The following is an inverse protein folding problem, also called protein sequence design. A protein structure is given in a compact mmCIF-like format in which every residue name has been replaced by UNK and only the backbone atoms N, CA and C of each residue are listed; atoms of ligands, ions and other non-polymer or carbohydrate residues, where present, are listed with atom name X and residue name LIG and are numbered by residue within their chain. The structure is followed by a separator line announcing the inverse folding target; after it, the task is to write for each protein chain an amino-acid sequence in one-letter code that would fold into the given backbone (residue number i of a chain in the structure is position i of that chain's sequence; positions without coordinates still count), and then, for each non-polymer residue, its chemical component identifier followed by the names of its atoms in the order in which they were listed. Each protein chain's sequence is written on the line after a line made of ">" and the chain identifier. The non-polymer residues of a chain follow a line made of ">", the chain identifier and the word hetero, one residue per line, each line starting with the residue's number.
data_IF_396290299369
#
_entry.id   IF_396290299369
#
_cell.length_a   1.000
_cell.length_b   1.000
_cell.length_c   1.000
_cell.angle_alpha   90.00
_cell.angle_beta   90.00
_cell.angle_gamma   90.00
#
_symmetry.space_group_name_H-M   'P 1'
#
loop_
_entity.id
_entity.type
_entity.pdbx_description
1 polymer ?
#
# COMPACT_ATOMS: atom_id res chain seq x y z
N UNK A 1 8.06 -32.20 -8.28
CA UNK A 1 7.76 -30.73 -7.96
C UNK A 1 8.35 -30.49 -6.35
N UNK A 2 9.21 -29.88 -6.84
CA UNK A 2 10.18 -28.83 -5.16
C UNK A 2 8.81 -28.14 -4.37
N UNK A 3 8.58 -28.50 -2.88
CA UNK A 3 7.65 -28.02 -2.31
C UNK A 3 7.80 -26.07 -2.18
N UNK A 4 7.03 -25.35 -3.00
CA UNK A 4 6.63 -24.16 -3.38
C UNK A 4 6.92 -23.48 -5.23
N UNK A 5 6.63 -25.23 -5.68
CA UNK A 5 7.20 -24.70 -7.43
C UNK A 5 5.53 -25.04 -8.07
N UNK A 6 5.03 -24.15 -8.77
CA UNK A 6 3.65 -24.33 -9.50
C UNK A 6 4.11 -24.88 -11.01
N UNK A 7 3.21 -25.57 -11.81
CA UNK A 7 3.14 -24.73 -13.14
C UNK A 7 1.83 -24.40 -13.97
N UNK A 8 2.78 -23.43 -14.71
CA UNK A 8 1.29 -22.49 -15.33
C UNK A 8 2.25 -22.73 -16.70
N UNK A 9 1.01 -22.64 -17.66
CA UNK A 9 1.39 -22.33 -19.23
C UNK A 9 2.51 -23.51 -20.09
N UNK A 10 2.85 -24.45 -19.21
CA UNK A 10 3.96 -25.21 -19.44
C UNK A 10 4.99 -25.59 -18.75
N UNK A 11 5.18 -24.09 -18.14
CA UNK A 11 6.69 -23.88 -17.44
C UNK A 11 6.39 -23.94 -16.29
N UNK A 12 7.34 -24.19 -15.56
CA UNK A 12 7.74 -23.95 -13.97
C UNK A 12 8.21 -22.84 -13.47
N UNK A 13 7.16 -22.27 -11.94
CA UNK A 13 8.05 -21.36 -11.32
C UNK A 13 7.94 -21.96 -9.95
N UNK A 14 8.99 -21.42 -9.44
CA UNK A 14 9.35 -21.35 -8.02
C UNK A 14 9.50 -20.31 -7.17
N UNK A 15 8.89 -20.05 -6.27
CA UNK A 15 8.75 -18.54 -5.21
C UNK A 15 10.38 -18.64 -4.79
N UNK A 16 10.33 -16.89 -5.31
CA UNK A 16 11.80 -16.52 -5.00
C UNK A 16 12.33 -16.53 -3.96
N UNK A 17 13.64 -17.22 -3.63
CA UNK A 17 14.16 -16.90 -1.90
C UNK A 17 14.55 -15.53 -1.55
N UNK A 18 14.31 -15.70 -0.14
CA UNK A 18 14.68 -14.15 0.51
C UNK A 18 14.31 -13.23 -0.46
N UNK A 19 13.39 -12.89 -0.86
CA UNK A 19 12.25 -11.78 -0.81
C UNK A 19 11.46 -11.27 0.56
N UNK A 20 11.76 -9.82 0.38
CA UNK A 20 10.53 -9.85 1.92
C UNK A 20 9.48 -8.41 1.30
N UNK A 21 8.33 -8.86 1.69
CA UNK A 21 7.08 -8.56 1.23
C UNK A 21 6.27 -7.97 2.63
N UNK A 22 5.78 -7.08 2.63
CA UNK A 22 5.61 -5.44 3.65
C UNK A 22 4.11 -5.01 3.12
N UNK A 23 3.18 -4.87 4.10
CA UNK A 23 1.75 -3.68 3.67
C UNK A 23 1.95 -3.51 4.33
N UNK A 24 1.62 -1.67 3.51
CA UNK A 24 1.60 -0.66 3.54
C UNK A 24 -0.02 -0.12 3.40
N UNK A 25 -0.38 0.62 4.82
CA UNK A 25 -1.93 0.82 4.84
C UNK A 25 -1.60 2.44 5.24
N UNK A 26 -2.52 3.32 4.68
CA UNK A 26 -2.72 4.23 4.68
C UNK A 26 -4.07 4.69 5.83
N UNK A 27 -4.34 4.97 6.78
CA UNK A 27 -5.81 4.70 7.33
C UNK A 27 -6.23 6.64 7.31
N UNK A 28 -7.90 6.10 7.10
CA UNK A 28 -8.54 7.87 6.83
C UNK A 28 -8.76 7.87 8.91
N UNK A 29 -8.06 8.04 9.56
CA UNK A 29 -7.59 8.88 11.00
C UNK A 29 -6.99 10.00 10.70
N UNK A 30 -7.46 10.64 12.05
CA UNK A 30 -6.64 12.22 12.18
C UNK A 30 -5.83 11.71 13.65
N UNK A 31 -4.70 12.13 13.63
CA UNK A 31 -3.99 12.81 14.89
C UNK A 31 -3.26 10.83 15.45
N UNK A 32 -2.99 10.85 16.56
CA UNK A 32 -2.32 9.56 17.20
C UNK A 32 -2.89 8.56 16.79
N UNK A 33 -2.37 7.91 16.17
CA UNK A 33 -2.50 6.20 16.46
C UNK A 33 -3.54 5.78 18.07
N UNK A 34 -4.91 5.11 18.35
CA UNK A 34 -5.54 4.73 19.01
C UNK A 34 -6.59 3.90 19.42
N UNK A 35 -6.34 3.20 20.12
CA UNK A 35 -7.07 1.94 20.54
C UNK A 35 -8.80 2.36 20.12
N UNK A 36 -9.61 1.41 19.38
CA UNK A 36 -10.64 1.78 19.40
C UNK A 36 -11.83 0.75 20.09
N UNK A 37 -12.39 0.83 21.16
CA UNK A 37 -13.66 -0.31 21.95
C UNK A 37 -14.63 -0.11 20.86
N UNK A 38 -14.79 0.39 19.85
CA UNK A 38 -16.02 -0.01 18.42
C UNK A 38 -15.48 -0.58 17.71
N UNK A 39 -16.09 -1.64 17.16
CA UNK A 39 -16.06 -2.56 16.00
C UNK A 39 -16.64 -1.18 14.67
N UNK A 40 -16.01 -1.21 13.77
CA UNK A 40 -16.07 -0.54 12.06
C UNK A 40 -15.54 1.41 12.86
N UNK A 41 -14.60 1.55 13.64
CA UNK A 41 -14.38 2.80 13.86
C UNK A 41 -12.86 2.83 14.24
N UNK A 42 -12.01 1.45 13.96
CA UNK A 42 -10.53 1.60 13.86
C UNK A 42 -10.03 2.06 12.75
N UNK A 43 -10.98 2.64 11.52
CA UNK A 43 -10.55 3.36 10.60
C UNK A 43 -10.27 2.05 9.54
N UNK A 44 -10.69 3.21 7.79
CA UNK A 44 -10.88 2.39 6.76
C UNK A 44 -9.46 2.52 6.05
N UNK A 45 -8.75 1.31 5.33
CA UNK A 45 -7.68 1.41 4.54
C UNK A 45 -7.65 2.21 3.28
N UNK A 46 -7.94 3.19 3.31
CA UNK A 46 -7.85 4.23 1.98
C UNK A 46 -6.57 4.23 1.19
N UNK A 47 -5.55 4.17 1.59
CA UNK A 47 -4.38 3.43 0.80
C UNK A 47 -3.67 1.99 1.31
N UNK A 48 -3.97 1.54 0.17
CA UNK A 48 -3.16 0.16 0.46
C UNK A 48 -2.13 -0.51 -0.67
N UNK A 49 -0.66 -1.00 -0.52
CA UNK A 49 0.33 -0.88 -1.13
C UNK A 49 1.54 -2.97 -0.91
N UNK A 50 1.31 -3.41 -1.42
CA UNK A 50 2.73 -4.04 -1.44
C UNK A 50 4.12 -3.57 -1.98
N UNK A 51 4.75 -3.28 -1.20
CA UNK A 51 6.15 -3.73 -1.48
C UNK A 51 6.92 -4.75 -1.14
N UNK A 52 8.03 -4.94 -2.34
CA UNK A 52 8.54 -6.44 -2.30
C UNK A 52 9.75 -6.19 -2.63
N UNK A 53 11.06 -6.35 -1.47
CA UNK A 53 12.17 -6.25 -1.89
C UNK A 53 12.92 -7.34 -1.64
N UNK A 54 13.01 -7.51 -3.43
CA UNK A 54 14.09 -8.57 -3.76
C UNK A 54 15.20 -8.57 -3.58
N UNK A 55 16.61 -9.07 -2.97
CA UNK A 55 17.70 -9.12 -2.73
C UNK A 55 18.60 -9.78 -3.96
N UNK A 56 17.85 -10.93 -4.82
CA UNK A 56 18.67 -11.52 -5.53
C UNK A 56 18.60 -10.81 -6.99
N UNK A 57 17.44 -9.82 -7.31
CA UNK A 57 17.74 -9.01 -8.21
C UNK A 57 18.28 -7.98 -8.07
N UNK A 58 18.36 -7.40 -6.45
CA UNK A 58 18.36 -5.65 -6.11
C UNK A 58 17.46 -5.01 -6.79
N UNK A 59 15.88 -5.21 -6.57
CA UNK A 59 14.72 -4.77 -7.09
C UNK A 59 13.89 -4.46 -5.89
N UNK A 60 13.35 -2.78 -6.18
CA UNK A 60 11.86 -2.90 -5.08
C UNK A 60 10.63 -3.46 -6.22
N UNK A 61 10.17 -3.95 -5.70
CA UNK A 61 8.53 -3.80 -6.61
C UNK A 61 7.73 -3.21 -5.87
N UNK A 62 6.02 -3.08 -6.31
CA UNK A 62 5.48 -1.70 -5.57
C UNK A 62 4.11 -2.84 -5.90
N UNK A 63 2.97 -2.66 -5.28
CA UNK A 63 1.90 -3.59 -6.00
C UNK A 63 0.35 -2.49 -5.18
N UNK A 64 0.02 -1.85 -6.16
CA UNK A 64 -1.17 -0.79 -5.68
C UNK A 64 -2.52 -1.82 -5.60
N UNK A 65 -3.14 -1.70 -4.56
CA UNK A 65 -4.55 -2.45 -4.52
C UNK A 65 -5.61 -1.46 -4.04
N UNK A 66 -6.33 -1.45 -5.02
CA UNK A 66 -7.40 -0.65 -4.75
C UNK A 66 -8.53 -0.98 -3.90
N UNK A 67 -8.53 0.32 -3.11
CA UNK A 67 -9.34 -0.02 -1.89
C UNK A 67 -10.71 -0.65 -2.03
N UNK A 68 -11.77 -0.71 -2.93
CA UNK A 68 -12.73 -1.46 -3.28
C UNK A 68 -12.64 -2.39 -3.82
N UNK A 69 -11.49 -3.23 -4.17
CA UNK A 69 -11.25 -4.17 -4.39
C UNK A 69 -12.16 -5.82 -3.25
N UNK A 70 -13.23 -6.37 -4.05
CA UNK A 70 -13.77 -7.52 -3.54
C UNK A 70 -12.55 -8.17 -2.90
N UNK A 71 -12.91 -8.87 -1.72
CA UNK A 71 -11.64 -9.59 -0.87
C UNK A 71 -12.00 -10.72 -0.16
N UNK A 72 -12.17 -11.36 0.49
CA UNK A 72 -12.46 -12.56 1.54
C UNK A 72 -11.77 -12.11 2.59
N UNK A 73 -12.11 -11.62 3.65
CA UNK A 73 -11.79 -11.09 4.94
C UNK A 73 -12.62 -11.66 5.82
N UNK A 74 -11.96 -11.66 7.59
CA UNK A 74 -12.22 -11.98 8.75
C UNK A 74 -13.76 -10.95 8.78
N UNK A 75 -14.33 -11.09 9.26
CA UNK A 75 -15.69 -10.24 10.29
C UNK A 75 -16.33 -10.62 11.52
N UNK A 76 -16.18 -10.11 12.28
CA UNK A 76 -16.70 -10.17 13.40
C UNK A 76 -18.32 -9.42 13.89
N UNK A 77 -18.73 -10.34 15.02
CA UNK A 77 -20.21 -9.59 14.97
C UNK A 77 -20.03 -7.91 15.63
N UNK A 78 -21.28 -7.37 16.24
CA UNK A 78 -21.18 -6.62 17.21
C UNK A 78 -20.76 -6.20 18.57
N UNK A 79 -20.74 -7.29 19.07
CA UNK A 79 -19.35 -7.83 20.23
C UNK A 79 -17.96 -8.15 20.76
N UNK A 80 -17.55 -8.61 18.84
CA UNK A 80 -16.28 -8.62 18.94
C UNK A 80 -16.13 -9.57 18.71
N UNK A 81 -16.98 -10.83 18.33
CA UNK A 81 -16.78 -12.20 18.09
C UNK A 81 -16.74 -12.20 16.58
N UNK A 82 -15.42 -12.96 16.32
CA UNK A 82 -15.43 -13.59 14.76
C UNK A 82 -16.39 -14.34 14.34
N UNK A 83 -17.25 -14.06 12.97
CA UNK A 83 -18.44 -14.43 12.77
C UNK A 83 -18.48 -15.43 11.55
N UNK A 84 -16.90 -14.93 11.06
CA UNK A 84 -16.58 -16.31 9.96
C UNK A 84 -15.96 -15.39 8.99
N UNK A 85 -16.53 -15.56 7.57
CA UNK A 85 -15.67 -14.80 6.20
C UNK A 85 -16.59 -14.08 5.73
N UNK A 86 -16.30 -13.13 4.88
CA UNK A 86 -17.50 -12.60 4.64
C UNK A 86 -16.61 -11.98 2.77
N UNK A 87 -17.20 -11.85 1.84
CA UNK A 87 -16.32 -11.14 0.74
C UNK A 87 -16.95 -9.52 0.86
N UNK A 88 -16.37 -8.58 0.94
CA UNK A 88 -16.02 -7.24 1.14
C UNK A 88 -15.47 -6.65 0.61
N UNK A 89 -15.30 -5.25 0.59
CA UNK A 89 -14.21 -4.46 -0.02
C UNK A 89 -12.94 -4.56 0.94
N UNK A 90 -12.17 -4.31 0.31
CA UNK A 90 -10.90 -5.17 1.17
C UNK A 90 -10.00 -3.44 2.20
N UNK A 91 -10.91 -2.47 2.34
CA UNK A 91 -10.56 -1.35 3.04
C UNK A 91 -10.87 -1.90 4.48
N UNK A 92 -12.23 -2.20 4.65
CA UNK A 92 -12.90 -2.78 5.47
C UNK A 92 -12.01 -3.59 6.68
N UNK A 93 -11.53 -4.59 5.74
CA UNK A 93 -10.53 -5.42 6.79
C UNK A 93 -9.90 -4.39 7.67
N UNK A 94 -9.26 -3.85 8.10
CA UNK A 94 -8.68 -3.04 9.35
C UNK A 94 -9.97 -2.07 10.11
N UNK A 95 -10.94 -2.20 9.59
CA UNK A 95 -12.26 -1.13 10.38
C UNK A 95 -12.74 -2.02 11.27
N UNK A 96 -12.18 -3.86 11.31
CA UNK A 96 -13.12 -4.71 12.34
C UNK A 96 -12.29 -5.18 12.72
N UNK A 97 -11.63 -4.24 13.53
CA UNK A 97 -10.10 -4.49 14.63
C UNK A 97 -10.02 -3.52 15.33
N UNK A 98 -8.87 -3.56 16.45
CA UNK A 98 -8.84 -2.56 17.64
C UNK A 98 -8.44 -1.22 16.82
N UNK A 99 -7.84 -0.74 15.64
CA UNK A 99 -7.78 0.14 15.10
C UNK A 99 -6.11 0.33 15.16
N UNK A 100 -5.72 -1.02 16.03
CA UNK A 100 -4.39 -0.80 16.15
C UNK A 100 -3.42 -2.37 15.57
N UNK A 101 -2.90 -3.57 16.39
CA UNK A 101 -2.15 -4.84 15.87
C UNK A 101 -3.45 -5.56 14.73
N UNK A 102 -4.21 -5.70 15.98
CA UNK A 102 -5.57 -6.85 15.41
C UNK A 102 -6.26 -6.12 13.95
N UNK A 103 -6.02 -4.85 14.16
CA UNK A 103 -6.48 -4.39 12.08
C UNK A 103 -5.64 -4.60 11.44
N UNK A 104 -4.02 -4.21 11.93
CA UNK A 104 -3.61 -4.46 10.90
C UNK A 104 -3.52 -6.07 10.28
N UNK A 105 -3.26 -7.42 11.69
CA UNK A 105 -3.21 -8.61 11.16
C UNK A 105 -4.49 -9.08 10.41
N UNK A 106 -5.86 -8.00 10.65
CA UNK A 106 -6.80 -8.42 9.62
C UNK A 106 -7.26 -7.72 8.33
N UNK A 107 -5.87 -6.84 7.99
CA UNK A 107 -6.01 -6.79 6.48
C UNK A 107 -4.97 -7.18 5.84
N UNK A 108 -3.45 -7.69 6.73
CA UNK A 108 -2.46 -8.95 6.48
C UNK A 108 -3.41 -9.92 6.16
N UNK A 109 -3.96 -10.50 6.55
CA UNK A 109 -4.77 -12.11 6.29
C UNK A 109 -5.77 -11.41 4.67
N UNK A 110 -6.55 -10.69 4.87
CA UNK A 110 -7.08 -10.45 4.00
C UNK A 110 -6.46 -9.79 2.68
N UNK A 111 -5.16 -9.51 2.64
CA UNK A 111 -4.49 -9.00 1.48
C UNK A 111 -3.69 -10.47 0.89
N UNK A 112 -3.20 -11.21 2.12
CA UNK A 112 -2.62 -12.64 1.75
C UNK A 112 -3.32 -13.31 1.08
N UNK A 113 -4.55 -13.45 1.48
CA UNK A 113 -5.48 -14.54 0.41
C UNK A 113 -6.10 -13.60 -0.50
N UNK A 114 -6.36 -12.38 -0.96
CA UNK A 114 -6.07 -11.83 -1.95
C UNK A 114 -5.14 -12.23 -3.29
N UNK A 115 -3.81 -12.46 -2.26
CA UNK A 115 -2.91 -12.78 -3.46
C UNK A 115 -2.57 -14.28 -3.10
N UNK A 116 -3.22 -15.29 -3.30
CA UNK A 116 -3.24 -17.02 -3.51
C UNK A 116 -2.74 -17.32 -1.79
N UNK A 117 -2.57 -16.35 -1.00
CA UNK A 117 -2.00 -17.22 0.38
C UNK A 117 -0.42 -16.73 0.37
N UNK A 118 -0.29 -15.67 -0.29
CA UNK A 118 1.62 -15.40 -0.60
C UNK A 118 1.79 -14.90 1.24
N UNK A 119 2.88 -15.35 1.65
CA UNK A 119 3.59 -14.98 2.95
C UNK A 119 3.60 -13.48 2.80
N UNK A 120 3.53 -12.80 3.75
CA UNK A 120 3.90 -10.86 4.52
C UNK A 120 4.54 -10.74 5.55
N UNK A 121 5.69 -10.42 5.67
CA UNK A 121 6.70 -10.10 6.38
C UNK A 121 6.54 -9.33 7.70
N UNK A 122 5.55 -8.34 6.99
CA UNK A 122 5.53 -7.29 8.12
C UNK A 122 4.34 -6.33 7.45
N UNK A 123 4.03 -5.47 8.71
CA UNK A 123 2.91 -4.53 7.94
C UNK A 123 3.93 -2.73 8.53
N UNK A 124 3.04 -1.79 8.21
CA UNK A 124 2.87 -0.29 8.18
C UNK A 124 1.52 0.02 8.31
N UNK A 125 0.70 0.68 9.55
CA UNK A 125 -0.54 1.29 9.25
C UNK A 125 -0.13 2.88 9.58
N UNK A 126 -0.77 3.72 8.71
CA UNK A 126 -0.19 5.17 9.08
C UNK A 126 -1.45 5.67 9.18
N UNK A 127 -1.97 6.74 10.11
CA UNK A 127 -2.87 7.61 9.90
C UNK A 127 -2.27 8.48 8.90
N UNK A 128 -3.31 8.76 7.85
CA UNK A 128 -2.74 9.34 6.86
C UNK A 128 -2.31 10.95 6.84
N UNK A 129 -3.02 12.08 7.83
CA UNK A 129 -2.26 13.31 8.10
C UNK A 129 -0.51 13.63 8.08
N UNK A 130 -0.16 12.44 8.49
CA UNK A 130 1.46 12.35 8.53
C UNK A 130 2.04 12.25 7.12
N UNK A 131 1.31 12.08 6.38
CA UNK A 131 2.39 11.97 5.26
C UNK A 131 3.15 13.34 4.63
N UNK A 132 2.25 14.29 5.25
CA UNK A 132 2.59 16.04 5.24
C UNK A 132 4.06 15.80 5.87
N UNK A 133 4.54 15.41 6.95
CA UNK A 133 5.79 15.06 7.78
C UNK A 133 6.74 14.80 7.04
N UNK A 134 6.46 13.48 6.70
CA UNK A 134 7.33 12.59 5.99
C UNK A 134 7.74 13.28 4.39
N UNK A 135 6.75 13.90 3.46
CA UNK A 135 6.93 14.47 2.44
C UNK A 135 8.01 15.29 3.14
N UNK A 136 7.51 16.20 4.00
CA UNK A 136 8.71 17.54 4.40
C UNK A 136 10.28 16.80 4.77
N UNK A 137 10.22 15.99 5.36
CA UNK A 137 11.16 15.41 5.61
C UNK A 137 12.45 15.01 5.05
N UNK A 138 11.20 14.65 3.87
CA UNK A 138 12.66 14.10 2.29
C UNK A 138 12.85 15.35 1.85
N UNK A 139 12.46 16.67 1.95
CA UNK A 139 12.53 17.97 1.06
C UNK A 139 11.59 18.27 0.44
N UNK A 140 10.16 17.81 0.54
CA UNK A 140 8.72 17.46 -0.48
C UNK A 140 9.64 16.44 -1.94
N UNK A 141 7.82 16.69 -2.98
CA UNK A 141 7.95 15.54 -3.94
C UNK A 141 7.06 16.25 -5.04
N UNK A 142 8.15 16.51 -6.18
CA UNK A 142 7.67 16.80 -7.07
C UNK A 142 6.48 15.63 -8.00
N UNK A 143 5.05 16.41 -8.43
CA UNK A 143 4.21 15.56 -9.34
C UNK A 143 3.58 16.38 -10.52
N UNK A 144 3.27 15.80 -11.32
CA UNK A 144 2.38 16.56 -12.12
C UNK A 144 0.70 16.38 -12.12
N UNK A 145 0.05 17.72 -11.94
CA UNK A 145 -1.19 17.22 -11.79
C UNK A 145 -2.10 16.27 -12.98
N UNK A 146 -2.52 16.15 -12.40
CA UNK A 146 -3.78 15.09 -13.04
C UNK A 146 -5.00 15.74 -13.27
N UNK A 147 -5.86 15.18 -14.26
CA UNK A 147 -7.50 15.56 -14.37
C UNK A 147 -8.14 15.57 -12.89
N UNK A 148 -7.83 14.62 -12.38
CA UNK A 148 -8.30 14.40 -10.90
C UNK A 148 -8.43 14.95 -9.98
N UNK A 149 -7.51 15.58 -10.14
CA UNK A 149 -6.32 16.66 -8.74
C UNK A 149 -6.48 18.61 -9.77
N UNK A 150 -7.71 18.67 -11.12
CA UNK A 150 -7.53 19.71 -11.80
C UNK A 150 -8.56 20.56 -10.64
N UNK A 151 -7.77 22.19 -10.23
CA UNK A 151 -8.40 22.56 -9.46
C UNK A 151 -8.50 22.64 -7.99
N UNK A 152 -7.80 21.16 -7.35
CA UNK A 152 -8.17 21.56 -5.71
C UNK A 152 -7.59 22.43 -5.13
N UNK A 153 -6.57 23.04 -5.77
CA UNK A 153 -5.66 24.40 -4.95
C UNK A 153 -5.41 25.23 -6.46
N UNK A 154 -4.77 26.27 -5.65
CA UNK A 154 -4.42 27.40 -6.70
C UNK A 154 -3.49 27.23 -7.29
N UNK A 155 -3.24 27.14 -8.38
CA UNK A 155 -2.59 26.99 -9.50
C UNK A 155 -2.63 25.27 -9.65
N UNK A 156 -2.97 24.27 -9.48
CA UNK A 156 -3.47 23.26 -9.62
C UNK A 156 -3.85 22.81 -11.02
N UNK A 157 -3.48 22.66 -12.11
CA UNK A 157 -4.24 22.85 -13.34
C UNK A 157 -3.34 21.59 -14.09
N UNK A 158 -4.32 20.42 -14.86
CA UNK A 158 -3.99 19.86 -15.73
C UNK A 158 -2.72 19.82 -15.84
N UNK A 159 -1.67 18.69 -16.00
CA UNK A 159 -0.46 18.88 -16.51
C UNK A 159 0.33 19.61 -15.97
N UNK A 160 0.26 20.76 -15.08
CA UNK A 160 1.12 21.63 -14.54
C UNK A 160 2.08 20.28 -13.62
N UNK A 161 3.71 20.88 -13.21
CA UNK A 161 4.52 20.60 -12.47
C UNK A 161 4.37 21.13 -11.30
N UNK A 162 4.13 20.75 -9.89
CA UNK A 162 4.32 21.30 -8.54
C UNK A 162 5.00 20.41 -7.81
N UNK A 163 5.50 21.07 -6.89
CA UNK A 163 6.23 20.98 -5.65
C UNK A 163 5.37 20.75 -4.31
N UNK A 164 5.60 19.79 -3.97
CA UNK A 164 4.48 19.38 -2.78
C UNK A 164 4.91 19.72 -1.40
N UNK A 165 4.36 20.79 -0.47
CA UNK A 165 4.75 20.82 0.31
C UNK A 165 3.71 20.93 1.79
N UNK A 166 3.85 20.19 2.65
CA UNK A 166 2.68 20.08 4.19
C UNK A 166 1.70 19.73 3.42
N UNK A 167 0.67 19.88 4.38
CA UNK A 167 -0.59 19.26 3.68
C UNK A 167 -0.92 19.29 2.35
N UNK A 168 -0.29 19.69 1.73
CA UNK A 168 -0.46 19.83 0.49
C UNK A 168 -0.21 18.53 -0.24
N UNK A 169 0.39 17.83 -0.13
CA UNK A 169 0.66 16.13 -0.04
C UNK A 169 -0.02 15.17 0.27
N UNK A 170 -0.60 15.60 1.49
CA UNK A 170 -1.91 14.51 1.86
C UNK A 170 -2.95 15.15 1.32
N UNK A 171 -3.66 16.82 0.78
CA UNK A 171 -4.33 16.79 0.05
C UNK A 171 -4.44 15.71 -1.41
N UNK A 172 -3.39 15.99 -1.84
CA UNK A 172 -3.19 15.07 -3.79
C UNK A 172 -3.75 13.65 -3.06
N UNK A 173 -2.88 13.17 -2.43
CA UNK A 173 -3.12 11.73 -2.17
C UNK A 173 -4.71 11.13 -1.49
N UNK A 174 -5.34 11.94 -1.06
CA UNK A 174 -6.64 12.02 -0.02
C UNK A 174 -7.42 12.39 -1.03
N UNK A 175 -7.86 13.26 -1.44
CA UNK A 175 -9.49 13.56 -2.28
C UNK A 175 -9.46 12.58 -3.55
N UNK A 176 -10.82 12.31 -3.21
CA UNK A 176 -12.00 11.87 -3.87
C UNK A 176 -13.43 12.59 -4.07
N UNK A 177 -13.51 12.59 -5.57
CA UNK A 177 -15.05 13.17 -5.76
C UNK A 177 -15.75 11.87 -6.34
N UNK A 178 -16.38 11.41 -5.07
CA UNK A 178 -17.74 10.69 -4.98
C UNK A 178 -18.23 11.15 -5.69
N UNK A 179 -18.56 11.82 -6.18
CA UNK A 179 -20.04 11.82 -7.39
C UNK A 179 -19.01 11.40 -8.85
N UNK A 180 -18.18 11.19 -9.20
CA UNK A 180 -17.57 10.87 -10.17
C UNK A 180 -17.39 8.96 -10.09
N UNK A 181 -17.70 8.27 -10.86
CA UNK A 181 -17.13 7.17 -11.48
C UNK A 181 -15.40 6.84 -11.64
N UNK A 182 -15.81 5.49 -10.68
CA UNK A 182 -14.18 5.04 -10.26
C UNK A 182 -12.95 6.19 -9.65
N UNK A 183 -13.59 7.26 -8.58
CA UNK A 183 -12.96 8.36 -8.06
C UNK A 183 -12.00 7.24 -7.11
N UNK A 184 -12.15 6.06 -6.93
CA UNK A 184 -11.25 5.01 -6.11
C UNK A 184 -9.84 5.16 -6.94
N UNK A 185 -9.89 4.52 -8.02
CA UNK A 185 -8.77 4.34 -9.01
C UNK A 185 -8.27 5.59 -9.66
N UNK A 186 -8.85 7.11 -9.77
CA UNK A 186 -8.25 8.00 -9.87
C UNK A 186 -7.40 8.45 -8.81
N UNK A 187 -7.93 8.14 -7.60
CA UNK A 187 -7.39 8.40 -5.99
C UNK A 187 -6.03 7.33 -6.29
N UNK A 188 -5.86 6.31 -6.41
CA UNK A 188 -4.75 5.41 -6.42
C UNK A 188 -3.76 5.85 -7.31
N UNK A 189 -4.01 5.90 -8.55
CA UNK A 189 -3.49 6.72 -9.50
C UNK A 189 -2.54 8.05 -9.17
N UNK A 190 -3.15 8.60 -8.52
CA UNK A 190 -2.86 9.78 -7.67
C UNK A 190 -1.51 9.31 -6.62
N UNK A 191 -1.74 8.41 -5.91
CA UNK A 191 -1.22 7.94 -4.42
C UNK A 191 0.01 7.29 -5.51
N UNK A 192 -0.21 6.20 -6.31
CA UNK A 192 0.97 5.44 -7.03
C UNK A 192 2.15 6.43 -7.30
N UNK A 193 1.40 7.63 -8.16
CA UNK A 193 2.19 8.94 -8.83
C UNK A 193 3.27 9.34 -7.37
N UNK A 194 2.70 9.84 -6.60
CA UNK A 194 3.08 10.04 -5.31
C UNK A 194 4.27 9.52 -4.72
N UNK A 195 3.45 8.10 -4.36
CA UNK A 195 4.41 7.12 -3.87
C UNK A 195 6.17 6.64 -4.76
N UNK A 196 6.06 6.86 -6.21
CA UNK A 196 6.92 6.49 -6.92
C UNK A 196 7.85 7.80 -6.53
N UNK A 197 7.73 9.05 -6.80
CA UNK A 197 8.34 10.19 -6.25
C UNK A 197 9.09 10.18 -5.18
N UNK A 198 7.93 9.65 -4.32
CA UNK A 198 8.50 9.93 -2.27
C UNK A 198 9.60 8.81 -2.30
N UNK A 199 9.48 7.53 -2.87
CA UNK A 199 10.98 6.61 -2.57
C UNK A 199 11.77 7.37 -3.43
N UNK A 200 11.93 7.72 -4.22
CA UNK A 200 12.82 8.08 -5.31
C UNK A 200 13.67 9.38 -4.35
N UNK A 201 12.53 10.52 -3.91
CA UNK A 201 13.01 11.36 -3.37
C UNK A 201 13.81 11.14 -2.10
N UNK A 202 13.39 9.99 -0.94
CA UNK A 202 13.88 9.33 0.40
C UNK A 202 15.45 9.46 -0.18
N UNK A 203 15.59 8.27 -1.10
CA UNK A 203 16.59 7.45 -1.59
C UNK A 203 17.94 8.93 -1.50
N UNK A 204 17.57 9.78 -2.46
CA UNK A 204 18.51 11.03 -2.42
C UNK A 204 18.39 11.78 -1.05
N UNK A 205 17.84 11.46 -0.35
CA UNK A 205 17.74 12.19 1.33
C UNK A 205 18.70 11.49 2.20
N UNK A 206 18.18 10.17 1.85
CA UNK A 206 18.96 8.99 3.16
C UNK A 206 20.37 8.78 2.34
N UNK A 207 21.03 9.68 1.05
CA UNK A 207 22.31 9.37 0.76
C UNK A 207 22.95 10.64 1.51
N UNK A 208 22.36 12.03 1.66
CA UNK A 208 22.47 13.05 2.16
C UNK A 208 22.87 12.80 3.60
N UNK A 209 21.77 11.94 4.27
CA UNK A 209 21.75 12.03 5.89
C UNK A 209 21.45 10.40 6.06
N UNK A 210 22.28 10.21 6.03
CA UNK A 210 21.98 8.09 6.15
C UNK A 210 21.17 8.13 7.95
N UNK A 211 21.31 9.08 9.02
CA UNK A 211 20.41 9.29 9.75
C UNK A 211 18.85 8.82 9.47
N UNK A 212 18.38 9.67 8.26
CA UNK A 212 16.61 9.96 8.07
C UNK A 212 16.40 8.73 8.50
N UNK A 213 16.61 7.44 7.72
CA UNK A 213 15.28 6.57 8.39
C UNK A 213 14.73 6.38 9.98
N UNK A 214 15.94 6.42 10.52
CA UNK A 214 16.09 6.22 11.99
C UNK A 214 14.77 7.91 12.48
N UNK A 215 15.19 9.06 12.14
CA UNK A 215 14.62 10.21 12.47
C UNK A 215 13.35 10.07 11.94
N UNK A 216 12.89 9.75 10.43
CA UNK A 216 11.55 9.34 9.89
C UNK A 216 10.70 8.63 11.37
N UNK A 217 11.21 7.36 11.39
CA UNK A 217 10.68 6.21 12.37
C UNK A 217 10.42 6.71 13.63
N UNK A 218 10.98 7.55 14.44
CA UNK A 218 10.86 7.93 15.46
C UNK A 218 9.77 9.02 15.40
N UNK A 219 10.24 10.04 14.10
CA UNK A 219 8.43 10.91 14.22
C UNK A 219 7.14 10.65 14.15
N UNK A 220 7.40 9.66 13.44
CA UNK A 220 5.89 8.92 12.59
C UNK A 220 5.21 7.75 13.76
N UNK A 221 6.31 7.19 14.69
CA UNK A 221 5.35 6.44 15.77
C UNK A 221 4.59 6.47 16.52
N UNK A 222 4.14 8.13 17.16
CA UNK A 222 3.10 8.13 17.27
C UNK A 222 1.71 8.26 16.20
N UNK A 223 1.82 8.24 15.27
CA UNK A 223 0.68 7.98 14.05
C UNK A 223 1.34 7.02 13.42
N UNK A 224 1.84 5.73 13.73
CA UNK A 224 1.89 4.15 13.15
C UNK A 224 1.60 3.05 14.00
N UNK A 225 0.37 2.23 13.45
CA UNK A 225 0.88 0.91 14.00
C UNK A 225 1.58 0.03 13.26
N UNK A 226 3.17 -0.42 13.62
CA UNK A 226 3.90 -1.81 12.60
C UNK A 226 4.44 -2.36 13.76
N UNK A 227 4.62 -4.13 12.68
CA UNK A 227 5.56 -4.93 13.73
C UNK A 227 6.95 -4.86 13.31
N UNK A 228 7.36 -4.04 12.63
CA UNK A 228 8.72 -3.84 12.03
C UNK A 228 9.46 -2.88 12.76
N UNK A 229 10.50 -3.15 13.81
CA UNK A 229 11.13 -2.43 14.76
C UNK A 229 11.95 -1.47 13.73
N UNK A 230 12.34 -0.37 14.98
CA UNK A 230 13.40 0.62 14.38
C UNK A 230 14.74 0.67 13.86
N UNK A 231 15.25 -0.21 14.29
CA UNK A 231 16.23 -1.37 13.59
C UNK A 231 16.01 -1.63 12.52
N UNK A 232 15.06 -2.73 12.35
CA UNK A 232 14.68 -3.46 11.32
C UNK A 232 14.47 -2.06 9.83
N UNK A 233 13.39 -1.28 9.91
CA UNK A 233 13.34 -0.13 9.38
C UNK A 233 14.74 0.62 8.73
N UNK A 234 15.52 0.73 9.84
CA UNK A 234 16.64 1.50 9.52
C UNK A 234 17.60 0.15 8.15
N UNK A 235 17.86 -0.88 8.65
CA UNK A 235 18.67 -1.81 8.09
C UNK A 235 17.58 -2.06 6.50
N UNK A 236 16.78 -2.26 6.37
CA UNK A 236 15.53 -2.38 5.26
C UNK A 236 15.82 -0.93 4.21
N UNK A 237 15.73 0.07 4.78
CA UNK A 237 15.98 1.03 4.26
C UNK A 237 17.39 1.57 3.69
N UNK A 238 17.90 0.79 4.03
CA UNK A 238 19.72 0.84 3.82
C UNK A 238 20.04 -0.51 2.66
N UNK A 239 19.42 -1.31 3.07
CA UNK A 239 19.00 -2.36 1.75
C UNK A 239 18.97 -1.67 0.47
N UNK A 240 17.48 -1.08 0.74
CA UNK A 240 16.61 -0.25 -0.48
C UNK A 240 17.47 1.09 -1.21
N UNK A 241 18.61 1.27 -0.20
CA UNK A 241 19.70 2.32 -1.07
C UNK A 241 20.36 1.77 -2.83
N UNK A 242 20.75 0.59 -2.17
CA UNK A 242 21.45 -0.75 -3.12
C UNK A 242 20.34 -1.18 -4.04
N UNK A 243 19.22 -1.05 -4.06
CA UNK A 243 18.43 -1.64 -5.00
C UNK A 243 17.37 -0.81 -5.98
N UNK A 244 17.25 -1.29 -7.38
CA UNK A 244 16.49 -0.68 -8.18
C UNK A 244 15.47 -0.27 -8.04
N UNK A 245 14.43 0.71 -8.52
CA UNK A 245 13.35 1.16 -8.57
C UNK A 245 13.16 2.09 -9.45
N UNK A 246 11.95 2.36 -10.45
CA UNK A 246 12.05 2.78 -11.65
C UNK A 246 10.21 2.36 -12.03
N UNK A 247 9.78 2.84 -13.41
CA UNK A 247 8.15 3.04 -13.45
C UNK A 247 7.68 1.95 -13.79
N UNK A 248 8.42 0.85 -14.07
CA UNK A 248 7.79 -0.64 -14.99
C UNK A 248 8.01 -1.37 -13.38
N UNK A 249 8.41 -0.84 -12.25
CA UNK A 249 8.82 -1.67 -10.63
C UNK A 249 7.22 -1.39 -10.08
N UNK A 250 6.68 -0.86 -10.25
CA UNK A 250 5.19 -0.14 -9.85
C UNK A 250 3.87 -0.80 -10.56
N UNK A 251 3.10 -1.72 -10.00
CA UNK A 251 2.23 -2.54 -10.05
C UNK A 251 1.02 -2.20 -10.30
N UNK A 252 0.01 -2.19 -10.75
CA UNK A 252 -2.06 -1.72 -11.02
C UNK A 252 -2.44 -2.99 -10.80
N UNK A 253 -3.21 -3.75 -10.03
CA UNK A 253 -3.85 -4.72 -10.33
C UNK A 253 -5.10 -4.41 -11.63
N UNK A 254 -5.56 -5.32 -12.45
CA UNK A 254 -6.63 -4.96 -13.43
C UNK A 254 -7.45 -5.74 -13.04
N UNK A 255 -9.01 -5.50 -13.47
CA UNK A 255 -9.85 -5.44 -13.19
C UNK A 255 -11.19 -4.91 -13.76
N UNK A 256 -12.50 -5.02 -13.22
CA UNK A 256 -13.33 -4.39 -13.47
C UNK A 256 -14.48 -3.79 -12.19
N UNK A 257 -14.75 -2.46 -12.59
CA UNK A 257 -15.39 -1.81 -11.32
C UNK A 257 -16.84 -1.92 -11.39
N UNK A 258 -17.61 -2.37 -10.46
CA UNK A 258 -18.81 -2.31 -10.83
C UNK A 258 -19.81 -1.89 -9.82
N UNK A 259 -20.93 -0.90 -9.98
CA UNK A 259 -21.52 -0.39 -8.80
C UNK A 259 -22.53 -1.57 -7.96
N UNK A 260 -22.11 -1.37 -6.62
CA UNK A 260 -22.55 -2.63 -5.79
C UNK A 260 -23.82 -1.83 -5.07
N UNK A 261 -24.55 -2.14 -4.05
CA UNK A 261 -25.97 -2.08 -3.74
C UNK A 261 -25.74 -0.22 -3.33
N UNK A 262 -24.63 -0.19 -2.41
CA UNK A 262 -24.59 1.42 -2.13
C UNK A 262 -22.73 2.02 -2.71
N UNK A 263 -21.74 1.28 -2.73
CA UNK A 263 -21.18 1.61 -3.68
C UNK A 263 -19.99 1.04 -4.49
N UNK A 264 -19.27 1.20 -4.89
CA UNK A 264 -18.41 1.17 -6.32
C UNK A 264 -17.37 -0.56 -5.58
N UNK A 265 -17.73 -1.13 -6.33
CA UNK A 265 -17.05 -2.49 -5.87
C UNK A 265 -15.87 -2.73 -7.04
N UNK A 266 -14.60 -3.58 -7.09
CA UNK A 266 -13.52 -3.67 -7.60
C UNK A 266 -13.35 -4.95 -7.93
N UNK A 267 -13.34 -5.86 -8.55
CA UNK A 267 -13.19 -6.97 -9.22
C UNK A 267 -11.98 -7.50 -9.90
N UNK A 268 -11.13 -7.71 -9.41
CA UNK A 268 -9.74 -8.31 -10.13
C UNK A 268 -9.51 -9.30 -11.52
N UNK A 269 -9.49 -9.25 -12.31
CA UNK A 269 -8.96 -9.79 -13.04
C UNK A 269 -8.02 -11.16 -12.81
N UNK A 270 -8.49 -12.30 -12.83
CA UNK A 270 -8.16 -13.64 -11.87
C UNK A 270 -6.92 -13.79 -12.46
N UNK A 271 -6.90 -14.04 -13.96
CA UNK A 271 -5.80 -14.42 -14.64
C UNK A 271 -4.42 -12.98 -14.70
N UNK A 272 -4.93 -11.87 -15.14
CA UNK A 272 -4.06 -11.17 -14.91
C UNK A 272 -3.41 -11.03 -13.04
N UNK A 273 -4.39 -10.96 -12.37
CA UNK A 273 -3.94 -11.05 -10.63
C UNK A 273 -2.78 -12.56 -10.68
N UNK A 274 -2.97 -13.57 -11.27
CA UNK A 274 -2.29 -14.49 -11.07
C UNK A 274 -0.84 -14.45 -12.05
N UNK A 275 -0.92 -13.81 -13.28
CA UNK A 275 0.27 -14.00 -13.85
C UNK A 275 1.49 -12.43 -13.02
N UNK A 276 0.38 -11.63 -12.53
CA UNK A 276 1.28 -10.32 -11.74
C UNK A 276 2.03 -10.81 -10.30
N UNK A 277 1.24 -12.21 -9.72
CA UNK A 277 2.00 -12.74 -8.46
C UNK A 277 3.58 -13.63 -8.97
N UNK A 278 3.41 -14.18 -10.49
CA UNK A 278 3.98 -14.98 -11.19
C UNK A 278 4.97 -13.94 -11.17
N UNK A 279 4.75 -13.13 -11.74
CA UNK A 279 5.98 -11.74 -12.39
C UNK A 279 7.00 -11.63 -10.96
N UNK A 280 6.06 -11.07 -9.87
CA UNK A 280 6.48 -10.42 -8.69
C UNK A 280 7.58 -11.44 -7.76
N UNK A 281 6.58 -12.44 -7.65
CA UNK A 281 6.86 -13.57 -6.53
C UNK A 281 8.00 -14.36 -7.09
N UNK A 282 7.71 -15.12 -8.34
CA UNK A 282 8.59 -16.40 -8.90
C UNK A 282 9.16 -16.13 -9.79
N UNK A 283 9.95 -17.12 -10.06
CA UNK A 283 11.29 -17.05 -10.75
C UNK A 283 10.93 -18.34 -11.61
N UNK A 284 11.38 -18.17 -13.09
CA UNK A 284 10.94 -19.36 -14.03
C UNK A 284 12.27 -20.26 -13.98
N UNK A 285 11.83 -21.57 -13.50
CA UNK A 285 12.80 -22.48 -13.51
C UNK A 285 13.75 -22.70 -14.71
N UNK A 286 14.84 -22.66 -14.57
CA UNK A 286 16.01 -23.36 -15.77
C UNK A 286 15.68 -25.05 -16.13
N UNK A 287 14.92 -25.20 -17.65
CA UNK A 287 15.00 -26.38 -18.28
C UNK A 287 16.62 -27.16 -17.23
#
# INVERSE_FOLDING_TARGET
>A
LEAGSIRYHGKVYTYKKDILTFLFLGIDKEGEVKASSNLFKGGQADALFLAVLDPGEKKISVIGINRDTMASMNVYDKNGRYSGRQTAQIALSHAYGDGLEESCENSLDAVSNLFYGLPIHGYCALNMPVVSKLNDAVGGVDVVIPESANGLEKGWTTGAEVHLKGDAAYRFIRYRDTAQEQSAEARLERQKQYLKKFILQAKEAMKQDMTLPLQLYTQITPYMVTDVTADEAVYLAGQALSYSFGDDDFYSMTGTVKMGEKFEEFYPDETALYELVLDVFYEEAAD
#
